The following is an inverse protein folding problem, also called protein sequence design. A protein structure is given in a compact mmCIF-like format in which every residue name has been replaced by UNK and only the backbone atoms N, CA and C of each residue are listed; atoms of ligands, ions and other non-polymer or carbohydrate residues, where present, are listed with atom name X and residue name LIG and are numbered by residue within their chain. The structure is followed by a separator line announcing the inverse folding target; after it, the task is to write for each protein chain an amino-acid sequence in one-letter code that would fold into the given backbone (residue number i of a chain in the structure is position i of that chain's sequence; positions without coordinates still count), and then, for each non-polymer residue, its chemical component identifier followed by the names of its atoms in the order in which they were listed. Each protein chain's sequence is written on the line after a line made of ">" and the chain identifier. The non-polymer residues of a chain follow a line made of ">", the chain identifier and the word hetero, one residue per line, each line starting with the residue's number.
data_IF_403915686596
#
_entry.id   IF_403915686596
#
_cell.length_a   1.000
_cell.length_b   1.000
_cell.length_c   1.000
_cell.angle_alpha   90.00
_cell.angle_beta   90.00
_cell.angle_gamma   90.00
#
_symmetry.space_group_name_H-M   'P 1'
#
loop_
_entity.id
_entity.type
_entity.pdbx_description
1 polymer ?
#
# COMPACT_ATOMS: atom_id res chain seq x y z
N UNK A 1 -5.57 10.01 17.27
CA UNK A 1 -6.94 10.35 16.44
C UNK A 1 -7.32 11.31 16.56
N UNK A 2 -6.60 12.41 16.78
CA UNK A 2 -7.27 13.96 17.25
C UNK A 2 -6.88 14.80 15.45
N UNK A 3 -5.38 14.03 15.52
CA UNK A 3 -4.79 14.60 14.55
C UNK A 3 -4.84 13.96 12.92
N UNK A 4 -5.79 12.74 12.61
CA UNK A 4 -6.67 12.72 11.56
C UNK A 4 -7.79 13.01 11.15
N UNK A 5 -8.51 13.39 12.46
CA UNK A 5 -9.95 14.42 12.31
C UNK A 5 -9.69 15.57 11.87
N UNK A 6 -8.17 16.17 12.71
CA UNK A 6 -8.41 17.78 11.89
C UNK A 6 -7.83 17.65 10.47
N UNK A 7 -6.88 16.60 10.21
CA UNK A 7 -6.38 16.75 8.80
C UNK A 7 -8.01 16.52 7.67
N UNK A 8 -8.83 15.18 8.10
CA UNK A 8 -9.92 15.32 7.52
C UNK A 8 -10.67 16.58 7.31
N UNK A 9 -10.61 17.79 8.36
CA UNK A 9 -11.80 18.38 8.08
C UNK A 9 -11.39 19.96 7.50
N UNK A 10 -9.62 19.62 7.64
CA UNK A 10 -8.81 20.61 6.39
C UNK A 10 -8.91 20.26 4.84
N UNK A 11 -8.95 18.94 4.48
CA UNK A 11 -8.94 18.32 3.17
C UNK A 11 -10.32 18.32 2.79
N UNK A 12 -11.38 18.65 3.41
CA UNK A 12 -12.93 18.86 3.15
C UNK A 12 -13.12 20.26 2.57
N UNK A 13 -12.45 21.52 3.24
CA UNK A 13 -12.57 22.24 3.45
C UNK A 13 -11.56 22.83 2.01
N UNK A 14 -10.50 22.96 2.06
CA UNK A 14 -9.21 23.25 0.47
C UNK A 14 -9.97 22.44 -0.60
N UNK A 15 -10.28 21.57 -0.82
CA UNK A 15 -11.09 20.77 -1.82
C UNK A 15 -10.29 20.91 -3.07
N UNK A 16 -8.98 20.29 -3.02
CA UNK A 16 -7.81 20.14 -3.78
C UNK A 16 -7.74 18.65 -3.25
N UNK A 17 -6.97 17.80 -4.29
CA UNK A 17 -6.24 16.78 -4.22
C UNK A 17 -4.74 16.88 -4.43
N UNK A 18 -4.40 18.51 -4.40
CA UNK A 18 -2.59 18.64 -4.69
C UNK A 18 -2.22 18.38 -2.94
N UNK A 19 -1.48 17.44 -3.04
CA UNK A 19 -0.29 17.80 -2.05
C UNK A 19 0.42 18.39 -1.36
N UNK A 20 1.06 19.38 -0.58
CA UNK A 20 2.04 20.05 -0.51
C UNK A 20 2.92 19.03 -0.64
N UNK A 21 4.43 19.36 -1.04
CA UNK A 21 5.91 18.65 -0.75
C UNK A 21 6.07 17.98 0.07
N UNK A 22 5.93 18.71 1.19
CA UNK A 22 6.14 18.80 2.36
C UNK A 22 5.37 17.61 3.23
N UNK A 23 3.84 17.26 2.60
CA UNK A 23 3.42 16.34 3.47
C UNK A 23 3.29 15.14 2.68
N UNK A 24 4.36 14.82 1.97
CA UNK A 24 4.42 13.47 1.17
C UNK A 24 6.03 12.94 1.75
N UNK A 25 6.48 13.90 1.97
CA UNK A 25 7.44 12.98 2.81
C UNK A 25 7.92 11.94 3.12
N UNK A 26 6.63 11.59 4.32
CA UNK A 26 6.56 10.59 5.26
C UNK A 26 5.36 10.03 5.27
N UNK A 27 4.72 9.78 3.89
CA UNK A 27 3.84 8.69 3.66
C UNK A 27 4.10 7.12 2.91
N UNK A 28 3.38 6.26 3.53
CA UNK A 28 3.33 4.93 3.01
C UNK A 28 1.88 5.10 1.82
N UNK A 29 2.03 5.13 0.61
CA UNK A 29 0.80 5.11 -0.41
C UNK A 29 0.07 3.57 -0.32
N UNK A 30 -1.01 3.85 0.15
CA UNK A 30 -1.79 2.23 0.03
C UNK A 30 -3.29 2.60 -0.29
N UNK A 31 -3.40 1.97 -1.63
CA UNK A 31 -4.57 1.69 -2.26
C UNK A 31 -4.81 0.27 -2.62
N UNK A 32 -6.58 0.17 -2.85
CA UNK A 32 -7.33 -1.12 -2.81
C UNK A 32 -7.95 -0.71 -3.97
N UNK A 33 -7.74 -2.18 -5.00
CA UNK A 33 -8.83 -2.07 -6.45
C UNK A 33 -9.51 -3.63 -6.24
N UNK A 34 -10.54 -3.30 -5.54
CA UNK A 34 -11.61 -4.43 -4.95
C UNK A 34 -12.24 -4.77 -6.23
N UNK A 35 -12.41 -4.61 -7.30
CA UNK A 35 -13.22 -4.81 -8.35
C UNK A 35 -12.83 -5.78 -8.98
N UNK A 36 -10.75 -6.20 -9.10
CA UNK A 36 -10.40 -7.09 -9.89
C UNK A 36 -9.23 -7.61 -9.24
N UNK A 37 -8.95 -8.54 -10.09
CA UNK A 37 -7.18 -9.42 -9.54
C UNK A 37 -6.38 -8.46 -10.65
N UNK A 38 -5.07 -8.54 -10.32
CA UNK A 38 -3.90 -8.20 -11.21
C UNK A 38 -2.82 -9.51 -10.95
N UNK A 39 -2.62 -9.82 -12.10
CA UNK A 39 -1.08 -10.24 -11.99
C UNK A 39 -0.06 -9.79 -12.11
N UNK A 40 0.06 -8.32 -12.49
CA UNK A 40 0.89 -7.47 -12.33
C UNK A 40 0.44 -5.53 -12.26
N UNK A 41 1.07 -4.78 -11.80
CA UNK A 41 1.10 -3.41 -11.40
C UNK A 41 1.70 -2.91 -11.25
N UNK A 42 2.02 -1.28 -12.04
CA UNK A 42 3.01 -0.70 -11.62
C UNK A 42 2.48 0.76 -11.33
N UNK A 43 2.74 1.52 -10.19
CA UNK A 43 2.16 2.72 -10.07
C UNK A 43 3.05 3.59 -10.80
N UNK A 44 2.70 4.95 -11.30
CA UNK A 44 3.44 6.26 -12.13
C UNK A 44 4.25 6.88 -10.93
N UNK A 45 5.34 7.18 -10.95
CA UNK A 45 6.45 8.06 -9.75
C UNK A 45 6.56 9.39 -10.26
N UNK A 46 6.57 10.43 -9.82
CA UNK A 46 7.40 11.40 -9.84
C UNK A 46 8.43 11.48 -10.96
N UNK A 47 8.81 12.61 -11.16
CA UNK A 47 10.18 13.24 -11.75
C UNK A 47 10.57 14.11 -10.98
N UNK A 48 11.84 14.19 -10.45
CA UNK A 48 12.27 12.96 -9.84
C UNK A 48 11.67 12.43 -8.78
N UNK A 49 12.57 11.06 -9.11
CA UNK A 49 11.27 9.98 -8.53
C UNK A 49 11.36 10.04 -6.72
N UNK A 50 10.33 9.85 -5.75
CA UNK A 50 9.74 10.01 -4.28
C UNK A 50 10.67 8.67 -3.89
N UNK A 51 10.68 8.90 -2.46
CA UNK A 51 11.45 8.08 -1.36
C UNK A 51 9.95 6.68 -0.91
N UNK A 52 8.61 7.32 -1.35
CA UNK A 52 7.77 6.61 -1.25
C UNK A 52 6.99 5.35 -1.20
N UNK A 53 7.04 4.12 -0.97
CA UNK A 53 6.39 2.99 -1.00
C UNK A 53 5.34 3.09 -0.68
N UNK A 54 4.85 2.44 -2.61
CA UNK A 54 3.05 2.37 -3.06
C UNK A 54 3.23 0.63 -3.03
N UNK A 55 1.97 0.39 -2.29
CA UNK A 55 1.48 -0.86 -1.73
C UNK A 55 0.03 -0.83 -2.03
N UNK A 56 0.11 -1.44 -3.09
CA UNK A 56 -1.65 -1.91 -3.56
C UNK A 56 -2.19 -3.43 -3.74
N UNK A 57 -3.29 -3.73 -3.36
CA UNK A 57 -4.20 -4.88 -3.03
C UNK A 57 -5.03 -5.04 -4.32
N UNK A 58 -5.46 -6.18 -4.95
CA UNK A 58 -6.49 -6.05 -5.55
C UNK A 58 -7.53 -7.09 -4.89
N UNK A 59 -8.79 -7.56 -6.31
CA UNK A 59 -9.81 -8.63 -5.95
C UNK A 59 -8.75 -9.93 -5.05
N UNK A 60 -9.11 -10.44 -3.73
CA UNK A 60 -8.83 -11.85 -3.34
C UNK A 60 -9.93 -12.49 -4.55
N UNK A 61 -9.20 -13.95 -4.69
CA UNK A 61 -9.48 -14.94 -5.59
C UNK A 61 -9.45 -16.41 -5.27
N UNK A 62 -10.35 -17.43 -5.83
CA UNK A 62 -9.55 -18.67 -5.37
C UNK A 62 -9.02 -19.37 -6.43
N UNK A 63 -7.51 -20.14 -6.36
CA UNK A 63 -7.27 -21.12 -7.02
C UNK A 63 -6.36 -22.10 -6.14
N UNK A 64 -6.69 -23.47 -6.94
CA UNK A 64 -6.16 -24.24 -6.21
C UNK A 64 -6.43 -24.90 -4.60
N UNK A 65 -7.91 -24.58 -4.71
CA UNK A 65 -8.14 -24.52 -3.31
C UNK A 65 -7.54 -23.69 -2.14
N UNK A 66 -6.79 -22.62 -2.53
CA UNK A 66 -6.25 -21.44 -1.69
C UNK A 66 -6.94 -20.30 -2.45
N UNK A 67 -6.60 -18.83 -0.86
CA UNK A 67 -7.25 -17.89 -1.18
C UNK A 67 -6.05 -16.86 -1.70
N UNK A 68 -5.93 -16.59 -2.76
CA UNK A 68 -4.94 -15.57 -3.45
C UNK A 68 -5.20 -14.73 -2.70
N UNK A 69 -4.21 -13.34 -2.74
CA UNK A 69 -4.22 -11.71 -2.42
C UNK A 69 -3.09 -11.15 -3.89
N UNK A 70 -4.13 -10.92 -4.81
CA UNK A 70 -3.00 -9.77 -5.33
C UNK A 70 -2.86 -8.76 -4.92
N UNK A 71 -0.99 -8.49 -4.61
CA UNK A 71 -0.50 -7.55 -4.02
C UNK A 71 1.20 -7.09 -4.74
N UNK A 72 1.09 -5.53 -4.87
CA UNK A 72 1.89 -5.24 -5.54
C UNK A 72 3.12 -3.98 -4.63
N UNK A 73 4.08 -4.37 -4.66
CA UNK A 73 4.96 -3.55 -3.72
C UNK A 73 5.57 -2.68 -4.68
N UNK A 74 6.05 -1.11 -4.66
CA UNK A 74 6.85 -0.24 -5.39
C UNK A 74 7.70 0.38 -4.69
N UNK A 75 8.77 0.48 -4.45
CA UNK A 75 10.05 1.26 -3.83
C UNK A 75 11.44 1.77 -4.49
N UNK A 76 11.73 2.60 -4.15
CA UNK A 76 12.52 3.22 -4.98
C UNK A 76 13.51 2.39 -4.78
N UNK A 77 14.95 1.75 -5.34
CA UNK A 77 16.07 0.89 -5.48
C UNK A 77 16.70 1.92 -4.63
N UNK A 78 16.86 3.03 -5.02
CA UNK A 78 18.16 3.80 -4.25
C UNK A 78 18.09 3.24 -2.46
N UNK A 79 17.12 2.94 -2.02
CA UNK A 79 16.77 2.84 -0.52
C UNK A 79 16.11 1.21 -0.22
N UNK A 80 15.63 0.46 -1.53
CA UNK A 80 14.81 -0.51 -0.94
C UNK A 80 15.03 -1.36 -2.22
N UNK A 81 16.27 -2.48 -1.59
CA UNK A 81 16.05 -3.95 -2.50
C UNK A 81 15.69 -5.35 -2.72
N UNK A 82 15.85 -6.25 -3.18
CA UNK A 82 15.09 -7.32 -3.15
C UNK A 82 14.97 -8.10 -1.80
N UNK A 83 16.09 -7.85 -1.18
CA UNK A 83 16.17 -8.72 0.49
C UNK A 83 15.07 -7.83 1.14
N UNK A 84 14.90 -6.33 1.12
CA UNK A 84 14.08 -6.23 2.00
C UNK A 84 12.06 -6.35 1.34
N UNK A 85 11.92 -6.33 0.36
CA UNK A 85 10.36 -7.09 -0.32
C UNK A 85 10.20 -8.26 -0.42
N UNK A 86 11.45 -9.30 -0.10
CA UNK A 86 11.46 -10.28 0.17
C UNK A 86 10.56 -10.97 2.03
N UNK A 87 11.34 -9.97 2.51
CA UNK A 87 11.23 -9.37 4.29
C UNK A 87 9.62 -9.24 4.54
N UNK A 88 9.35 -8.52 3.50
CA UNK A 88 7.44 -7.58 3.34
C UNK A 88 6.98 -8.78 3.24
N UNK A 89 7.10 -9.28 2.12
CA UNK A 89 6.16 -10.22 2.33
C UNK A 89 5.88 -11.63 2.80
N UNK A 90 7.35 -12.03 3.34
CA UNK A 90 6.71 -12.58 4.36
C UNK A 90 6.23 -12.60 5.93
N UNK A 91 6.88 -11.71 6.34
CA UNK A 91 5.99 -10.21 7.82
C UNK A 91 4.84 -10.78 7.75
N UNK A 92 3.95 -10.09 5.87
CA UNK A 92 2.79 -9.66 5.58
C UNK A 92 2.06 -11.50 5.89
N UNK A 93 2.74 -12.41 5.06
CA UNK A 93 2.03 -13.53 5.58
C UNK A 93 1.96 -14.01 6.69
N UNK A 94 2.84 -14.00 7.81
CA UNK A 94 2.89 -14.03 9.08
C UNK A 94 1.82 -13.62 10.03
N UNK A 95 2.15 -12.04 9.47
CA UNK A 95 0.40 -11.11 10.13
C UNK A 95 -0.66 -11.43 9.50
N UNK A 96 -0.84 -12.12 8.76
CA UNK A 96 -2.13 -12.59 7.67
C UNK A 96 -2.78 -13.60 9.06
N UNK A 97 -1.92 -15.04 9.15
CA UNK A 97 -1.95 -16.30 9.76
C UNK A 97 -2.48 -15.88 11.10
N UNK A 98 -1.56 -14.72 11.82
CA UNK A 98 -2.24 -14.26 12.92
C UNK A 98 -3.53 -13.72 13.18
N UNK A 99 -3.84 -13.07 12.29
CA UNK A 99 -5.10 -12.15 12.30
C UNK A 99 -5.91 -13.36 12.00
N UNK A 100 -5.94 -14.67 11.18
CA UNK A 100 -6.70 -16.10 11.22
C UNK A 100 -6.89 -16.31 12.36
N UNK A 101 -6.47 -16.73 13.06
CA UNK A 101 -6.03 -17.53 13.92
C UNK A 101 -6.87 -16.78 15.35
N UNK A 102 -6.88 -15.28 15.41
CA UNK A 102 -7.65 -14.87 16.13
C UNK A 102 -9.13 -14.50 16.07
N UNK A 103 -9.74 -14.90 14.99
CA UNK A 103 -11.25 -14.77 14.61
C UNK A 103 -11.91 -16.33 14.56
N UNK A 104 -11.09 -17.24 14.69
CA UNK A 104 -11.83 -18.49 14.94
C UNK A 104 -11.74 -19.06 16.53
#
# INVERSE_FOLDING_TARGET
>A
MIYAVEEQEKAKTIRSIDEEAEDTLNKLFISTLPWFSFTSMINPTPVPADSNPRITWGKYFEQNNELLLPLSVLANHALVDGAHIAAFYTLLDQEIEKLVQNYQ
#
